data_IF_706263684518
#
_entry.id   IF_706263684518
#
_cell.length_a   1.000
_cell.length_b   1.000
_cell.length_c   1.000
_cell.angle_alpha   90.00
_cell.angle_beta   90.00
_cell.angle_gamma   90.00
#
_symmetry.space_group_name_H-M   'P 1'
#
loop_
_entity.id
_entity.type
_entity.pdbx_description
1 polymer ?
#
# COMPACT_ATOMS: atom_id res chain seq x y z
N UNK A 1 19.41 32.13 -24.50
CA UNK A 1 19.49 30.89 -23.31
C UNK A 1 18.37 31.12 -22.33
N UNK A 2 17.51 30.50 -22.21
CA UNK A 2 16.37 30.46 -21.50
C UNK A 2 16.56 30.57 -19.95
N UNK A 3 15.84 31.55 -19.08
CA UNK A 3 16.00 31.87 -17.62
C UNK A 3 15.45 30.78 -17.26
N UNK A 4 16.29 30.37 -15.69
CA UNK A 4 15.24 29.57 -14.81
C UNK A 4 14.53 30.19 -14.23
N UNK A 5 13.11 29.65 -14.20
CA UNK A 5 12.44 30.53 -13.68
C UNK A 5 12.41 30.23 -11.67
N UNK A 6 12.09 31.11 -11.32
CA UNK A 6 12.64 32.00 -10.33
C UNK A 6 11.03 30.99 -9.16
N UNK A 7 11.45 29.92 -8.28
CA UNK A 7 10.44 29.70 -7.61
C UNK A 7 9.56 30.84 -6.84
N UNK A 8 8.21 30.65 -6.76
CA UNK A 8 7.30 31.81 -6.25
C UNK A 8 7.71 31.46 -5.17
N UNK A 9 8.28 31.34 -4.22
CA UNK A 9 8.32 31.28 -2.46
C UNK A 9 9.84 31.29 -2.43
N UNK A 10 10.36 31.50 -1.27
CA UNK A 10 12.06 32.04 -0.59
C UNK A 10 12.50 30.98 0.31
N UNK A 11 11.55 29.98 0.34
CA UNK A 11 11.36 29.25 1.85
C UNK A 11 11.41 27.73 0.78
N UNK A 12 12.38 26.77 1.09
CA UNK A 12 11.63 25.37 0.65
C UNK A 12 11.14 24.93 1.49
N UNK A 13 10.64 24.16 1.03
CA UNK A 13 9.40 22.90 1.70
C UNK A 13 10.79 21.82 2.61
N UNK A 14 9.97 22.35 4.16
CA UNK A 14 10.47 21.73 5.64
C UNK A 14 10.99 20.46 5.19
N UNK A 15 10.21 19.48 4.20
CA UNK A 15 10.80 18.01 4.89
C UNK A 15 11.73 17.85 4.04
N UNK A 16 11.75 18.10 2.76
CA UNK A 16 13.35 18.91 1.83
C UNK A 16 14.22 19.43 2.51
N UNK A 17 14.21 19.87 3.21
CA UNK A 17 15.06 20.79 4.49
C UNK A 17 15.54 19.42 5.29
N UNK A 18 14.82 18.38 5.73
CA UNK A 18 14.86 17.93 6.43
C UNK A 18 15.68 16.39 5.91
N UNK A 19 15.92 16.26 4.58
CA UNK A 19 16.45 15.17 3.83
C UNK A 19 15.35 14.28 3.64
N UNK A 20 14.10 14.47 3.84
CA UNK A 20 13.03 13.50 3.76
C UNK A 20 12.12 13.75 2.53
N UNK A 21 12.05 12.61 1.54
CA UNK A 21 11.73 12.50 0.51
C UNK A 21 10.21 13.14 0.63
N UNK A 22 9.39 13.79 -0.42
CA UNK A 22 8.07 13.78 -0.49
C UNK A 22 7.28 12.67 -0.40
N UNK A 23 6.34 12.40 0.33
CA UNK A 23 5.28 11.57 0.68
C UNK A 23 4.20 11.38 -0.31
N UNK A 24 4.51 10.72 -1.83
CA UNK A 24 2.98 10.01 -3.15
C UNK A 24 2.61 8.99 -2.73
N UNK A 25 1.36 8.97 -3.14
CA UNK A 25 0.65 7.71 -3.38
C UNK A 25 1.07 7.02 -4.72
N UNK A 26 1.66 5.74 -4.50
CA UNK A 26 2.44 5.14 -5.58
C UNK A 26 1.06 4.82 -6.53
N UNK A 27 1.25 4.18 -7.47
CA UNK A 27 -0.31 3.87 -8.76
C UNK A 27 -0.99 3.19 -8.25
N UNK A 28 -0.52 1.79 -7.75
CA UNK A 28 -1.57 0.61 -6.98
C UNK A 28 -2.56 1.70 -5.79
N UNK A 29 -1.53 2.19 -5.15
CA UNK A 29 -2.48 3.42 -3.89
C UNK A 29 -3.24 4.06 -4.78
N UNK A 30 -3.28 4.92 -5.38
CA UNK A 30 -3.90 5.82 -6.13
C UNK A 30 -4.84 5.09 -6.75
N UNK A 31 -4.62 3.78 -7.64
CA UNK A 31 -6.33 2.64 -7.88
C UNK A 31 -6.95 2.20 -6.85
N UNK A 32 -6.33 1.72 -5.81
CA UNK A 32 -7.69 1.93 -4.65
C UNK A 32 -8.22 2.62 -4.27
N UNK A 33 -7.37 3.89 -3.96
CA UNK A 33 -8.47 5.35 -3.94
C UNK A 33 -9.48 5.77 -4.74
N UNK A 34 -9.30 5.42 -5.96
CA UNK A 34 -10.13 5.45 -7.10
C UNK A 34 -11.42 4.62 -6.87
N UNK A 35 -10.95 3.41 -6.52
CA UNK A 35 -12.30 2.08 -6.33
C UNK A 35 -13.00 2.67 -4.89
N UNK A 36 -12.24 3.09 -4.14
CA UNK A 36 -13.14 3.36 -2.63
C UNK A 36 -14.07 4.37 -2.92
N UNK A 37 -13.57 5.58 -3.80
CA UNK A 37 -14.32 6.42 -4.23
C UNK A 37 -15.36 6.23 -4.74
N UNK A 38 -15.38 5.52 -6.07
CA UNK A 38 -16.61 4.82 -6.73
C UNK A 38 -17.48 3.93 -6.07
N UNK A 39 -16.99 3.23 -4.97
CA UNK A 39 -17.78 2.38 -4.32
C UNK A 39 -18.76 3.20 -3.63
N UNK A 40 -18.46 4.52 -2.83
CA UNK A 40 -18.81 5.35 -1.93
C UNK A 40 -19.97 6.55 -2.67
N UNK A 41 -19.88 6.53 -3.96
CA UNK A 41 -20.46 7.75 -5.30
C UNK A 41 -19.99 9.08 -4.89
N UNK A 42 -18.59 8.48 -4.61
CA UNK A 42 -17.85 10.15 -4.38
C UNK A 42 -16.80 10.35 -5.34
N UNK A 43 -16.80 11.40 -5.87
CA UNK A 43 -15.31 12.20 -7.69
C UNK A 43 -14.36 11.63 -6.84
N UNK A 44 -13.62 11.57 -7.38
CA UNK A 44 -11.85 11.42 -7.61
C UNK A 44 -11.30 11.97 -8.66
N UNK A 45 -10.40 13.41 -7.93
CA UNK A 45 -9.38 12.65 -6.89
C UNK A 45 -10.25 13.47 -5.39
N UNK A 46 -9.81 13.10 -4.26
CA UNK A 46 -10.60 13.58 -2.86
C UNK A 46 -9.59 12.89 -2.19
N UNK A 47 -9.72 14.28 -1.17
CA UNK A 47 -8.85 14.06 0.08
C UNK A 47 -8.58 12.71 0.87
N UNK A 48 -10.56 12.61 1.33
CA UNK A 48 -10.81 11.21 1.94
C UNK A 48 -10.56 9.84 1.63
N UNK A 49 -10.41 9.92 0.70
CA UNK A 49 -9.77 8.25 0.57
C UNK A 49 -8.68 8.35 -0.02
N UNK A 50 -8.00 9.24 -0.45
CA UNK A 50 -6.21 9.51 -0.23
C UNK A 50 -5.40 9.68 0.92
N UNK A 51 -5.89 10.11 1.96
CA UNK A 51 -5.86 10.03 3.43
C UNK A 51 -5.96 8.69 4.07
N UNK A 52 -7.20 8.01 4.01
CA UNK A 52 -7.62 6.51 4.17
C UNK A 52 -6.27 5.59 3.51
N UNK A 53 -5.85 5.77 2.18
CA UNK A 53 -4.94 4.76 1.59
C UNK A 53 -3.32 5.28 2.63
N UNK A 54 -3.16 6.59 2.50
CA UNK A 54 -2.05 6.88 3.41
C UNK A 54 -1.71 6.50 4.83
N UNK A 55 -3.33 6.55 5.89
CA UNK A 55 -3.27 6.14 6.92
C UNK A 55 -3.27 4.58 7.20
N UNK A 56 -3.56 3.87 5.74
CA UNK A 56 -3.60 2.54 5.65
C UNK A 56 -1.74 2.41 5.98
N UNK A 57 -1.32 3.18 4.69
CA UNK A 57 0.25 2.30 4.54
C UNK A 57 0.98 2.74 6.07
N UNK A 58 0.62 4.19 6.55
CA UNK A 58 1.09 4.14 8.23
C UNK A 58 0.77 2.68 8.84
N UNK A 59 -0.01 2.58 8.94
CA UNK A 59 -0.78 1.31 10.18
C UNK A 59 0.46 0.31 9.43
N UNK A 60 0.54 -0.13 8.20
CA UNK A 60 1.27 -1.12 7.31
C UNK A 60 2.75 -1.18 8.06
N UNK A 61 3.78 -0.24 8.46
CA UNK A 61 4.79 0.09 8.85
C UNK A 61 4.86 0.08 10.21
N UNK A 62 4.26 0.56 11.15
CA UNK A 62 3.95 0.02 12.35
C UNK A 62 3.75 -1.57 12.66
N UNK A 63 2.43 -1.39 12.19
CA UNK A 63 3.13 -2.94 12.32
C UNK A 63 3.81 -4.16 11.67
N UNK A 64 4.51 -4.53 10.95
CA UNK A 64 5.77 -4.70 10.20
C UNK A 64 7.06 -5.05 11.29
N UNK A 65 6.93 -3.53 12.01
CA UNK A 65 8.04 -3.15 13.15
C UNK A 65 7.75 -3.74 14.37
N UNK A 66 6.13 -4.08 14.71
CA UNK A 66 5.84 -5.08 15.59
C UNK A 66 6.20 -6.48 15.15
N UNK A 67 5.35 -7.02 14.63
CA UNK A 67 5.74 -8.21 13.80
C UNK A 67 7.37 -9.13 14.14
N UNK A 68 8.05 -7.64 13.70
CA UNK A 68 9.87 -8.52 13.33
C UNK A 68 10.25 -7.88 15.02
N UNK A 69 9.80 -7.68 15.85
CA UNK A 69 10.20 -7.73 17.31
C UNK A 69 9.10 -8.90 17.93
N UNK A 70 8.28 -9.58 17.58
CA UNK A 70 7.99 -10.43 17.83
C UNK A 70 8.40 -12.05 16.89
N UNK A 71 9.39 -11.69 16.14
CA UNK A 71 9.53 -13.19 15.51
C UNK A 71 11.35 -13.47 16.15
N UNK A 72 11.86 -12.42 17.24
CA UNK A 72 13.58 -12.52 17.52
C UNK A 72 12.92 -14.11 18.46
N UNK A 73 11.54 -14.62 18.94
CA UNK A 73 11.39 -15.80 19.76
C UNK A 73 12.00 -17.06 19.34
N UNK A 74 12.77 -18.03 19.21
CA UNK A 74 13.09 -19.42 18.68
C UNK A 74 12.00 -20.20 18.73
N UNK A 75 11.03 -20.32 19.27
CA UNK A 75 10.34 -21.20 19.56
C UNK A 75 9.26 -22.16 18.59
N UNK A 76 8.96 -21.12 17.16
CA UNK A 76 7.98 -21.46 16.15
C UNK A 76 8.22 -21.90 14.94
N UNK A 77 9.66 -22.83 15.06
CA UNK A 77 10.16 -23.38 14.17
C UNK A 77 9.94 -25.20 14.07
N UNK A 78 8.96 -25.25 14.35
CA UNK A 78 8.38 -26.93 14.52
C UNK A 78 7.08 -26.96 14.18
N UNK A 79 6.40 -26.57 12.97
CA UNK A 79 5.18 -26.87 12.62
C UNK A 79 4.69 -26.92 11.12
N UNK A 80 5.89 -27.18 10.29
CA UNK A 80 6.04 -27.13 8.98
C UNK A 80 5.66 -28.84 9.00
N UNK A 81 4.58 -29.62 8.94
CA UNK A 81 4.36 -30.83 8.34
C UNK A 81 2.76 -30.79 8.36
N UNK A 82 2.70 -31.50 7.34
CA UNK A 82 1.19 -31.56 7.09
C UNK A 82 0.07 -30.33 6.69
N UNK A 83 -0.41 -30.21 5.25
CA UNK A 83 -0.57 -31.19 4.26
C UNK A 83 -0.89 -30.86 2.84
N UNK A 84 0.16 -31.14 2.00
CA UNK A 84 0.12 -31.70 0.70
C UNK A 84 -0.99 -32.44 0.58
N UNK A 85 -2.05 -32.53 0.25
CA UNK A 85 -3.05 -33.73 -0.78
C UNK A 85 -5.01 -33.50 -0.74
N UNK A 86 -4.81 -33.17 -2.01
CA UNK A 86 -5.77 -33.76 -2.70
C UNK A 86 -7.58 -33.03 -2.73
N UNK A 87 -7.54 -32.58 -3.80
CA UNK A 87 -9.07 -32.90 -3.97
C UNK A 87 -9.16 -32.44 -5.50
N UNK A 88 -8.40 -33.32 -6.41
CA UNK A 88 -9.49 -34.05 -7.05
C UNK A 88 -10.13 -33.08 -8.55
N UNK A 89 -9.97 -33.18 -9.93
CA UNK A 89 -10.68 -33.34 -11.33
C UNK A 89 -11.98 -33.96 -10.65
N UNK A 90 -13.17 -33.28 -11.52
CA UNK A 90 -14.36 -33.84 -12.14
C UNK A 90 -14.42 -32.42 -13.11
N UNK A 91 -13.95 -33.13 -14.75
CA UNK A 91 -14.79 -33.45 -15.09
C UNK A 91 -16.13 -33.31 -15.68
N UNK A 92 -16.61 -32.55 -16.66
CA UNK A 92 -17.37 -32.76 -17.33
C UNK A 92 -17.61 -31.99 -18.50
N UNK A 93 -17.76 -32.74 -19.51
CA UNK A 93 -18.04 -32.77 -21.11
C UNK A 93 -19.16 -33.70 -21.13
N UNK A 94 -19.68 -33.18 -22.21
CA UNK A 94 -21.05 -33.02 -22.26
C UNK A 94 -22.39 -32.35 -21.86
N UNK A 95 -23.37 -31.49 -22.82
CA UNK A 95 -24.04 -31.82 -23.98
C UNK A 95 -24.09 -31.14 -25.02
N UNK A 96 -24.17 -31.62 -26.57
CA UNK A 96 -24.67 -30.94 -27.58
C UNK A 96 -25.00 -30.19 -28.15
#
# INVERSE_FOLDING_TARGET
MARTPRAPWKKANPRKRAGKAPTHLSSAEKSAAKRSAKRAGRRYPNLVDNMRVAAKKARKTKTSGRKRAATSSPRARLSKRSTVRKSSARKSASDR
#
